data_IF_317958762283
#
_entry.id   IF_317958762283
#
_cell.length_a   1.000
_cell.length_b   1.000
_cell.length_c   1.000
_cell.angle_alpha   90.00
_cell.angle_beta   90.00
_cell.angle_gamma   90.00
#
_symmetry.space_group_name_H-M   'P 1'
#
loop_
_entity.id
_entity.type
_entity.pdbx_description
1 polymer ?
#
# COMPACT_ATOMS: atom_id res chain seq x y z
N UNK A 1 10.29 1.61 23.08
CA UNK A 1 10.11 2.51 22.61
C UNK A 1 9.02 1.77 21.78
N UNK A 2 9.07 1.55 21.23
CA UNK A 2 8.46 1.40 20.75
C UNK A 2 7.84 0.30 19.96
N UNK A 3 7.89 -1.05 20.34
CA UNK A 3 7.09 -2.08 19.99
C UNK A 3 6.22 -1.86 19.25
N UNK A 4 5.19 -0.81 19.44
CA UNK A 4 3.70 -0.98 18.96
C UNK A 4 4.15 0.18 17.72
N UNK A 5 5.37 0.79 17.71
CA UNK A 5 5.55 1.65 16.60
C UNK A 5 5.85 1.08 15.29
N UNK A 6 7.12 0.12 15.99
CA UNK A 6 7.51 -1.27 14.91
C UNK A 6 6.68 -2.17 14.42
N UNK A 7 5.88 -2.58 15.42
CA UNK A 7 4.78 -3.31 14.59
C UNK A 7 3.86 -3.02 14.10
N UNK A 8 3.60 -1.41 13.96
CA UNK A 8 2.87 -0.68 13.11
C UNK A 8 3.43 -0.24 11.63
N UNK A 9 4.54 0.04 11.77
CA UNK A 9 5.45 -0.26 10.88
C UNK A 9 5.57 -1.10 10.11
N UNK A 10 5.98 -2.51 10.51
CA UNK A 10 6.25 -4.00 9.81
C UNK A 10 4.22 -4.19 8.82
N UNK A 11 3.05 -3.68 9.80
CA UNK A 11 2.11 -3.69 9.23
C UNK A 11 2.10 -2.97 7.82
N UNK A 12 2.53 -1.46 8.02
CA UNK A 12 2.13 -0.55 6.75
C UNK A 12 3.14 -1.10 5.58
N UNK A 13 4.49 -1.95 6.20
CA UNK A 13 5.01 -1.96 4.96
C UNK A 13 4.96 -3.59 4.42
N UNK A 14 4.18 -4.28 4.97
CA UNK A 14 3.80 -5.77 4.14
C UNK A 14 2.22 -5.14 3.21
N UNK A 15 1.81 -4.09 4.12
CA UNK A 15 0.65 -3.97 3.10
C UNK A 15 0.84 -3.36 2.16
N UNK A 16 1.94 -2.64 1.84
CA UNK A 16 2.55 -1.30 1.06
C UNK A 16 2.88 -2.62 -0.50
N UNK A 17 4.22 -3.43 0.39
CA UNK A 17 4.36 -4.54 -0.58
C UNK A 17 3.27 -6.18 -0.89
N UNK A 18 2.16 -6.07 -0.48
CA UNK A 18 1.31 -6.73 -1.03
C UNK A 18 0.58 -5.93 -2.15
N UNK A 19 0.12 -4.69 -1.49
CA UNK A 19 -0.63 -3.81 -2.51
C UNK A 19 -0.11 -3.27 -4.18
N UNK A 20 1.97 -3.30 -3.61
CA UNK A 20 2.03 -3.37 -5.16
C UNK A 20 2.54 -4.77 -5.86
N UNK A 21 2.67 -5.45 -5.34
CA UNK A 21 2.52 -7.16 -6.07
C UNK A 21 0.68 -7.02 -6.45
N UNK A 22 -0.41 -6.67 -6.03
CA UNK A 22 -1.74 -7.02 -6.56
C UNK A 22 -1.60 -6.06 -7.74
N UNK A 23 -1.33 -4.32 -7.54
CA UNK A 23 -1.32 -3.79 -8.67
C UNK A 23 -0.56 -3.99 -9.52
N UNK A 24 1.01 -4.59 -9.88
CA UNK A 24 1.63 -5.53 -10.75
C UNK A 24 0.67 -6.27 -11.62
N UNK A 25 0.24 -7.48 -10.90
CA UNK A 25 -0.45 -8.03 -11.61
C UNK A 25 -2.08 -7.69 -12.31
N UNK A 26 -2.23 -6.43 -11.98
CA UNK A 26 -3.88 -5.62 -12.38
C UNK A 26 -2.83 -5.42 -13.60
N UNK A 27 -1.89 -4.54 -13.82
CA UNK A 27 -1.21 -4.19 -15.03
C UNK A 27 -0.89 -4.91 -15.96
N UNK A 28 -0.92 -6.32 -15.71
CA UNK A 28 -0.79 -7.25 -16.36
C UNK A 28 -1.49 -7.77 -17.25
N UNK A 29 -2.82 -7.96 -16.18
CA UNK A 29 -3.22 -8.96 -16.69
C UNK A 29 -5.13 -8.51 -17.27
N UNK A 30 -5.25 -6.48 -17.00
CA UNK A 30 -6.28 -5.71 -17.17
C UNK A 30 -6.40 -5.90 -18.64
N UNK A 31 -8.02 -5.57 -19.43
CA UNK A 31 -8.17 -5.78 -20.47
C UNK A 31 -9.28 -5.17 -21.11
N UNK A 32 -9.40 -4.79 -21.74
CA UNK A 32 -10.71 -4.01 -22.76
C UNK A 32 -10.69 -2.86 -22.97
N UNK A 33 -11.99 -1.81 -22.93
CA UNK A 33 -11.50 -0.47 -24.04
C UNK A 33 -10.72 0.85 -22.84
N UNK A 34 -10.66 0.21 -21.41
CA UNK A 34 -9.30 1.23 -20.91
C UNK A 34 -8.09 0.61 -20.74
N UNK A 35 -7.92 -0.69 -21.97
CA UNK A 35 -6.88 -0.78 -21.35
C UNK A 35 -5.58 -0.03 -20.99
N UNK A 36 -5.04 0.59 -22.12
CA UNK A 36 -3.84 1.50 -22.44
C UNK A 36 -4.06 2.27 -21.36
N UNK A 37 -5.27 3.07 -20.73
CA UNK A 37 -5.14 4.18 -19.27
C UNK A 37 -5.01 3.39 -18.07
N UNK A 38 -5.60 2.22 -17.77
CA UNK A 38 -5.45 1.36 -17.16
C UNK A 38 -3.95 0.98 -16.74
N UNK A 39 -3.90 0.02 -17.52
CA UNK A 39 -1.76 -0.37 -17.49
C UNK A 39 -0.78 0.64 -17.38
N UNK A 40 -0.98 1.78 -18.20
CA UNK A 40 -0.31 2.76 -17.38
C UNK A 40 -0.86 3.44 -16.31
N UNK A 41 -1.78 3.52 -15.77
CA UNK A 41 -1.65 4.05 -14.26
C UNK A 41 -1.73 2.99 -13.07
N UNK A 42 -1.61 1.76 -13.79
CA UNK A 42 -1.62 0.89 -12.84
C UNK A 42 0.13 0.34 -12.53
N UNK A 43 0.71 0.73 -13.27
CA UNK A 43 2.16 0.88 -13.85
C UNK A 43 2.64 2.36 -12.79
N UNK A 44 2.35 3.36 -12.90
CA UNK A 44 2.98 4.20 -12.14
C UNK A 44 2.91 4.23 -10.74
N UNK A 45 1.41 3.35 -10.30
CA UNK A 45 1.00 2.70 -9.11
C UNK A 45 1.74 2.49 -8.17
N UNK A 46 2.46 0.99 -9.34
CA UNK A 46 2.84 0.26 -8.36
C UNK A 46 4.69 0.79 -8.24
N UNK A 47 4.94 1.16 -9.40
CA UNK A 47 6.14 2.17 -9.12
C UNK A 47 6.39 2.86 -7.91
N UNK A 48 5.33 3.55 -7.58
CA UNK A 48 5.42 4.92 -6.62
C UNK A 48 5.54 3.94 -5.47
N UNK A 49 4.41 2.57 -5.44
CA UNK A 49 4.38 1.91 -4.12
C UNK A 49 5.85 1.21 -3.80
N UNK A 50 6.51 0.80 -4.85
CA UNK A 50 8.29 -0.03 -4.41
C UNK A 50 8.60 0.79 -3.86
N UNK A 51 8.62 2.16 -4.37
CA UNK A 51 9.60 3.55 -3.96
C UNK A 51 9.09 3.38 -2.47
N UNK A 52 8.16 3.39 -1.67
CA UNK A 52 7.50 3.86 -0.62
C UNK A 52 7.82 2.89 0.23
N UNK A 53 7.38 1.62 -0.05
CA UNK A 53 8.32 0.62 1.07
C UNK A 53 9.64 0.42 1.47
N UNK A 54 10.24 0.96 0.33
CA UNK A 54 11.65 0.81 0.33
C UNK A 54 12.31 1.97 1.80
N UNK A 55 11.07 3.36 1.57
CA UNK A 55 11.46 4.32 2.48
C UNK A 55 10.35 3.71 3.56
N UNK A 56 9.50 3.01 4.11
CA UNK A 56 9.01 2.39 5.11
C UNK A 56 9.89 1.12 5.97
N UNK A 57 10.62 0.46 5.16
CA UNK A 57 11.33 -0.57 5.99
C UNK A 57 12.30 0.26 5.91
N UNK A 58 13.05 0.94 5.30
CA UNK A 58 13.99 1.60 5.62
C UNK A 58 14.01 2.16 7.03
N UNK A 59 12.79 3.19 7.23
CA UNK A 59 12.64 3.75 8.29
C UNK A 59 12.32 2.52 9.69
N UNK A 60 11.93 1.75 9.57
CA UNK A 60 12.50 0.55 10.06
C UNK A 60 13.28 -0.12 10.81
N UNK A 61 14.45 -0.34 9.76
CA UNK A 61 15.66 0.23 10.15
C UNK A 61 16.49 0.91 10.99
N UNK A 62 16.00 1.47 10.61
CA UNK A 62 16.54 3.14 11.58
C UNK A 62 16.45 3.57 12.77
N UNK A 63 14.83 2.94 13.12
CA UNK A 63 14.45 2.50 14.70
C UNK A 63 14.93 1.43 15.36
N UNK A 64 15.93 0.47 14.60
CA UNK A 64 16.69 -0.38 15.10
C UNK A 64 16.36 -1.94 15.35
N UNK A 65 15.22 -1.75 14.30
CA UNK A 65 14.46 -3.56 14.06
C UNK A 65 14.59 -3.65 12.44
N UNK A 66 14.37 -5.23 12.64
CA UNK A 66 14.11 -5.58 11.49
C UNK A 66 12.81 -5.51 10.09
N UNK A 67 13.22 -4.81 9.06
CA UNK A 67 11.97 -5.25 8.02
C UNK A 67 11.28 -6.30 8.22
N UNK A 68 10.06 -6.62 7.58
CA UNK A 68 9.53 -8.17 7.19
C UNK A 68 10.13 -8.47 6.17
N UNK A 69 10.44 -10.15 6.44
CA UNK A 69 10.83 -10.57 4.92
C UNK A 69 9.99 -11.42 4.66
N UNK A 70 10.07 -12.23 3.26
CA UNK A 70 9.73 -13.30 2.92
C UNK A 70 8.65 -13.12 2.26
N UNK A 71 8.30 -13.48 0.84
CA UNK A 71 6.90 -13.15 -0.01
C UNK A 71 5.77 -13.68 1.21
N UNK A 72 5.76 -15.13 1.62
CA UNK A 72 4.65 -15.54 2.26
C UNK A 72 4.25 -14.83 3.60
N UNK A 73 5.34 -14.39 3.72
CA UNK A 73 4.75 -13.72 5.47
C UNK A 73 4.73 -12.60 4.93
N UNK A 74 5.14 -11.52 3.98
CA UNK A 74 4.79 -9.80 3.56
C UNK A 74 2.82 -10.20 3.33
N UNK A 75 2.35 -11.52 2.83
CA UNK A 75 1.20 -11.56 2.16
C UNK A 75 0.50 -12.28 3.45
N UNK A 76 0.80 -12.94 4.32
CA UNK A 76 -0.34 -12.91 5.46
C UNK A 76 0.09 -11.89 6.26
N UNK A 77 1.36 -11.15 6.52
CA UNK A 77 0.88 -10.28 7.60
C UNK A 77 -0.29 -9.11 7.04
N UNK A 78 -0.08 -9.00 5.53
CA UNK A 78 -0.31 -8.08 4.66
C UNK A 78 -2.59 -8.22 5.07
N UNK A 79 -2.51 -9.34 4.79
CA UNK A 79 -3.82 -10.59 4.87
C UNK A 79 -4.75 -9.66 3.61
N UNK A 80 -4.31 -8.99 2.41
CA UNK A 80 -4.94 -8.67 1.40
C UNK A 80 -5.31 -9.87 0.73
N UNK A 81 -6.49 -9.43 0.22
CA UNK A 81 -7.60 -10.58 -0.51
C UNK A 81 -6.61 -10.49 -1.78
N UNK A 82 -6.18 -11.84 -2.04
CA UNK A 82 -6.16 -11.89 -4.27
C UNK A 82 -6.82 -12.07 -4.81
N UNK A 83 -6.88 -11.18 -6.06
CA UNK A 83 -7.80 -10.97 -7.24
C UNK A 83 -7.67 -12.10 -8.31
N UNK A 84 -8.66 -12.39 -8.91
CA UNK A 84 -8.70 -13.38 -9.74
C UNK A 84 -7.78 -12.70 -10.97
N UNK A 85 -7.07 -13.72 -11.67
CA UNK A 85 -6.05 -13.48 -12.58
C UNK A 85 -7.10 -12.92 -13.84
N UNK A 86 -8.54 -13.42 -14.16
CA UNK A 86 -9.07 -13.06 -15.29
C UNK A 86 -10.42 -12.47 -15.21
N UNK A 87 -10.64 -11.72 -13.93
CA UNK A 87 -11.18 -10.02 -13.00
C UNK A 87 -11.36 -9.24 -14.41
N UNK A 88 -12.82 -8.86 -14.50
CA UNK A 88 -12.67 -7.67 -15.08
C UNK A 88 -11.92 -6.16 -14.46
N UNK A 89 -11.99 -5.37 -15.98
CA UNK A 89 -11.45 -3.84 -15.69
C UNK A 89 -11.83 -3.41 -14.33
N UNK A 90 -13.25 -3.78 -14.21
CA UNK A 90 -14.23 -2.47 -13.03
C UNK A 90 -13.83 -3.33 -11.51
N UNK A 91 -14.37 -4.76 -11.75
CA UNK A 91 -13.69 -5.35 -10.44
C UNK A 91 -11.95 -5.26 -9.97
N UNK A 92 -10.57 -5.20 -11.07
CA UNK A 92 -9.92 -4.68 -10.50
C UNK A 92 -9.82 -3.16 -9.81
N UNK A 93 -10.70 -2.57 -10.30
CA UNK A 93 -10.74 -1.17 -9.76
C UNK A 93 -10.83 -1.46 -8.57
N UNK A 94 -12.18 -2.06 -8.47
CA UNK A 94 -12.73 -2.33 -7.09
C UNK A 94 -11.88 -3.00 -6.05
N UNK A 95 -11.03 -3.79 -6.51
CA UNK A 95 -10.29 -4.45 -5.35
C UNK A 95 -9.66 -3.65 -4.96
N UNK A 96 -8.60 -2.52 -5.45
CA UNK A 96 -7.61 -2.15 -5.93
C UNK A 96 -7.91 -0.96 -4.93
N UNK A 97 -9.20 -0.29 -4.90
CA UNK A 97 -9.94 0.73 -4.17
C UNK A 97 -9.85 0.06 -2.59
N UNK A 98 -10.49 -0.90 -2.36
CA UNK A 98 -10.73 -1.92 -0.93
C UNK A 98 -9.40 -1.82 -0.61
N UNK A 99 -8.60 -2.41 -1.19
CA UNK A 99 -6.74 -2.69 -0.73
C UNK A 99 -5.94 -1.38 -0.14
N UNK A 100 -6.24 -0.49 -1.10
CA UNK A 100 -6.12 0.99 -0.46
C UNK A 100 -6.71 1.62 0.69
N UNK A 101 -7.85 1.37 0.89
CA UNK A 101 -8.60 1.45 2.33
C UNK A 101 -7.92 0.92 3.11
N UNK A 102 -7.84 -0.44 3.12
CA UNK A 102 -7.15 -1.53 4.41
C UNK A 102 -5.77 -0.27 4.92
N UNK A 103 -4.76 -0.24 3.80
CA UNK A 103 -3.63 0.32 4.01
C UNK A 103 -4.38 1.86 4.77
N UNK A 104 -4.64 2.51 4.22
CA UNK A 104 -5.62 3.78 4.76
C UNK A 104 -5.77 3.73 6.39
N UNK A 105 -6.04 2.84 6.60
CA UNK A 105 -6.34 1.97 7.81
C UNK A 105 -5.10 2.23 9.06
N UNK A 106 -4.46 1.43 8.81
CA UNK A 106 -3.33 0.79 8.92
C UNK A 106 -2.38 2.16 9.01
N UNK A 107 -2.42 2.74 7.69
CA UNK A 107 -1.54 4.04 7.63
C UNK A 107 -1.96 5.19 9.32
N UNK A 108 -3.14 5.37 9.07
CA UNK A 108 -3.55 6.26 10.27
C UNK A 108 -3.35 5.25 11.50
N UNK A 109 -3.54 4.59 12.17
CA UNK A 109 -3.18 3.61 13.12
C UNK A 109 -1.13 3.71 13.09
N UNK A 110 -0.65 4.12 12.60
CA UNK A 110 1.05 4.07 12.27
C UNK A 110 1.23 5.75 12.97
N UNK A 111 0.18 6.19 11.80
CA UNK A 111 0.40 7.77 12.44
C UNK A 111 0.24 8.41 13.35
N UNK A 112 -0.63 7.95 14.25
CA UNK A 112 -1.53 8.15 15.56
C UNK A 112 -0.34 7.23 16.56
N UNK A 113 0.35 6.22 16.31
CA UNK A 113 1.14 5.70 17.19
C UNK A 113 2.59 6.72 17.61
N UNK A 114 2.86 7.16 16.17
CA UNK A 114 4.15 7.74 16.11
C UNK A 114 3.94 8.92 17.23
N UNK A 115 2.84 9.76 16.66
CA UNK A 115 2.25 11.43 17.30
C UNK A 115 2.26 11.25 19.00
N UNK A 116 1.96 10.09 19.31
CA UNK A 116 1.90 9.50 20.72
C UNK A 116 2.85 9.75 21.36
N UNK A 117 4.43 9.16 20.82
CA UNK A 117 5.43 9.14 21.52
C UNK A 117 6.62 10.21 21.32
N UNK A 118 5.40 11.11 20.41
CA UNK A 118 6.27 12.72 19.72
C UNK A 118 7.21 11.85 18.72
N UNK A 119 7.50 10.81 17.67
CA UNK A 119 8.14 10.26 16.82
C UNK A 119 7.71 11.35 15.19
N UNK A 120 8.39 12.18 15.38
CA UNK A 120 7.59 13.27 14.21
C UNK A 120 8.38 12.84 12.77
N UNK A 121 9.14 12.32 12.90
CA UNK A 121 9.41 11.89 11.66
C UNK A 121 8.91 10.36 11.09
N UNK A 122 8.86 9.73 11.94
CA UNK A 122 7.65 8.66 11.47
C UNK A 122 6.09 9.37 11.18
N UNK A 123 5.88 9.83 12.01
CA UNK A 123 4.53 10.69 11.80
C UNK A 123 4.34 11.06 10.66
N UNK A 124 5.25 11.99 9.98
CA UNK A 124 5.22 12.59 8.87
C UNK A 124 5.16 11.69 7.76
N UNK A 125 5.82 10.74 8.14
CA UNK A 125 6.28 9.65 6.40
C UNK A 125 4.83 9.30 6.40
N UNK A 126 4.11 8.75 7.43
CA UNK A 126 2.87 8.36 7.62
C UNK A 126 1.82 9.54 6.98
N UNK A 127 1.76 10.43 7.52
CA UNK A 127 1.26 11.58 6.89
C UNK A 127 0.86 11.79 5.46
N UNK A 128 2.37 11.87 4.77
CA UNK A 128 2.78 11.65 3.60
C UNK A 128 2.12 11.12 2.66
N UNK A 129 2.29 9.12 2.77
CA UNK A 129 1.34 8.14 2.43
C UNK A 129 0.18 8.06 2.72
N UNK A 130 -0.59 8.71 3.68
CA UNK A 130 -1.92 8.67 3.43
C UNK A 130 -2.61 9.80 2.55
N UNK A 131 -2.24 10.87 2.06
CA UNK A 131 -1.87 11.54 1.17
C UNK A 131 -2.34 10.90 -0.07
N UNK A 132 -1.06 10.22 -0.72
CA UNK A 132 -1.11 9.59 -1.69
C UNK A 132 -1.97 8.34 -1.79
N UNK A 133 -2.32 7.63 -0.95
CA UNK A 133 -3.05 6.63 -1.16
C UNK A 133 -4.79 7.05 -1.21
N UNK A 134 -4.75 8.60 -0.39
CA UNK A 134 -6.44 8.85 -0.59
C UNK A 134 -6.53 9.76 -2.14
N UNK A 135 -5.23 10.05 -2.53
CA UNK A 135 -5.32 11.09 -4.07
C UNK A 135 -5.90 9.19 -4.73
N UNK A 136 -5.23 8.31 -4.54
CA UNK A 136 -5.12 7.38 -5.78
C UNK A 136 -6.87 6.62 -5.34
N UNK A 137 -7.22 6.56 -4.13
CA UNK A 137 -8.17 6.05 -4.29
C UNK A 137 -9.30 7.12 -4.85
N UNK A 138 -8.80 8.36 -4.76
CA UNK A 138 -10.15 9.20 -5.24
C UNK A 138 -10.14 9.27 -7.20
N UNK A 139 -9.11 8.64 -7.36
CA UNK A 139 -8.72 8.41 -8.93
C UNK A 139 -9.35 7.41 -9.34
N UNK A 140 -9.27 5.92 -8.51
CA UNK A 140 -9.69 5.22 -8.63
C UNK A 140 -10.80 5.54 -8.74
N UNK A 141 -11.51 5.57 -8.02
CA UNK A 141 -13.33 5.75 -7.92
C UNK A 141 -14.18 6.73 -9.31
N UNK A 142 -12.69 7.63 -9.26
CA UNK A 142 -13.49 8.56 -10.71
C UNK A 142 -13.58 7.53 -11.52
N UNK A 143 -12.52 6.24 -12.17
CA UNK A 143 -12.79 6.00 -13.19
C UNK A 143 -14.15 4.36 -12.90
N UNK A 144 -14.76 4.55 -11.94
CA UNK A 144 -16.05 3.74 -11.66
C UNK A 144 -17.26 4.68 -11.62
N UNK A 145 -17.11 5.56 -11.79
CA UNK A 145 -18.22 6.55 -12.07
C UNK A 145 -18.99 6.78 -13.85
#
# INVERSE_FOLDING_TARGET
>A
MSEKIITALRQVAADTYALAGQTHICHWNVRGPSFFSLHTAFEQQYNELFVAVDEIAERIRAKGAFAPGGLGNLAQLAGLEEIAEDASAQDMVRHLVAANGKLLNDLKTARDCAGEVGDSETEDLMIARIQVHEKTVWMLNSFLE
#
